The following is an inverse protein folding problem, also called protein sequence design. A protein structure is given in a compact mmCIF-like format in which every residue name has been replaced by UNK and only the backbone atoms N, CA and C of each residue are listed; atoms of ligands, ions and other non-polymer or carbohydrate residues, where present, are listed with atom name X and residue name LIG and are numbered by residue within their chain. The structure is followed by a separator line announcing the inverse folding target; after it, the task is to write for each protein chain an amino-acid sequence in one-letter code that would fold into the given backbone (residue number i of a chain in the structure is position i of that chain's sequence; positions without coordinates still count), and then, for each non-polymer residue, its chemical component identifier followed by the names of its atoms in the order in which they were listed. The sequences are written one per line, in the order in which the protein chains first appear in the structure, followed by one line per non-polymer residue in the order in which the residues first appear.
data_IF_465373999324
#
_entry.id   IF_465373999324
#
_cell.length_a   1.000
_cell.length_b   1.000
_cell.length_c   1.000
_cell.angle_alpha   90.00
_cell.angle_beta   90.00
_cell.angle_gamma   90.00
#
_symmetry.space_group_name_H-M   'P 1'
#
loop_
_entity.id
_entity.type
_entity.pdbx_description
1 polymer ?
#
# COMPACT_ATOMS: atom_id res chain seq x y z
N UNK A 1 1.58 -0.89 19.08
CA UNK A 1 1.31 0.55 18.42
C UNK A 1 -0.01 1.28 18.25
N UNK A 2 0.30 2.93 18.68
CA UNK A 2 -1.27 3.77 18.77
C UNK A 2 -2.33 3.38 17.15
N UNK A 3 -3.11 2.87 17.50
CA UNK A 3 -4.08 2.43 16.54
C UNK A 3 -4.17 3.90 16.02
N UNK A 4 -3.88 5.37 15.94
CA UNK A 4 -3.99 6.49 15.17
C UNK A 4 -2.49 6.17 14.46
N UNK A 5 -1.13 6.36 14.59
CA UNK A 5 -0.44 5.63 14.02
C UNK A 5 -0.60 5.11 12.52
N UNK A 6 -1.07 3.84 12.60
CA UNK A 6 -1.68 2.67 11.73
C UNK A 6 -2.08 3.31 10.77
N UNK A 7 -3.32 4.17 11.24
CA UNK A 7 -4.30 4.12 10.38
C UNK A 7 -3.47 5.30 9.01
N UNK A 8 -3.17 6.76 9.76
CA UNK A 8 -2.44 7.81 8.85
C UNK A 8 -1.16 7.13 8.21
N UNK A 9 -0.38 6.41 8.82
CA UNK A 9 1.18 5.91 8.21
C UNK A 9 1.15 5.77 6.36
N UNK A 10 0.21 5.20 5.85
CA UNK A 10 0.30 4.96 4.44
C UNK A 10 0.34 7.02 3.87
N UNK A 11 -0.18 7.34 4.40
CA UNK A 11 -0.08 9.13 4.14
C UNK A 11 0.93 9.75 4.78
N UNK A 12 1.30 9.58 5.71
CA UNK A 12 2.60 10.01 6.19
C UNK A 12 3.74 9.63 4.99
N UNK A 13 3.40 8.00 4.54
CA UNK A 13 4.83 7.76 4.06
C UNK A 13 4.59 8.31 2.36
N UNK A 14 3.45 8.41 2.21
CA UNK A 14 3.35 9.15 0.81
C UNK A 14 3.50 10.62 0.60
N UNK A 15 3.54 10.95 1.92
CA UNK A 15 4.53 12.55 1.81
C UNK A 15 5.25 12.44 2.19
N UNK A 16 6.29 11.68 3.04
CA UNK A 16 7.54 11.78 2.99
C UNK A 16 8.53 11.35 1.55
N UNK A 17 7.77 10.44 0.71
CA UNK A 17 8.34 10.03 -0.68
C UNK A 17 8.00 10.98 -1.22
N UNK A 18 6.55 11.94 -1.36
CA UNK A 18 7.00 12.93 -2.06
C UNK A 18 7.60 14.33 -2.16
N UNK A 19 7.62 14.47 -0.63
CA UNK A 19 9.44 15.46 -0.35
C UNK A 19 10.27 14.88 -0.25
N UNK A 20 10.59 13.27 -0.81
CA UNK A 20 11.90 13.12 -1.20
C UNK A 20 11.79 12.97 -2.70
N UNK A 21 11.05 12.75 -4.08
CA UNK A 21 10.52 13.35 -5.14
C UNK A 21 11.05 14.77 -5.09
N UNK A 22 10.58 15.61 -4.36
CA UNK A 22 10.91 17.29 -4.51
C UNK A 22 12.44 17.75 -4.21
N UNK A 23 13.12 17.16 -3.24
CA UNK A 23 14.48 17.26 -3.17
C UNK A 23 14.99 16.57 -4.30
N UNK A 24 14.66 15.34 -4.93
CA UNK A 24 15.12 14.98 -6.02
C UNK A 24 14.99 15.77 -7.36
N UNK A 25 14.10 16.04 -7.72
CA UNK A 25 13.90 17.22 -8.87
C UNK A 25 14.88 18.60 -8.21
N UNK A 26 14.67 19.33 -7.08
CA UNK A 26 15.43 20.55 -6.64
C UNK A 26 16.67 20.27 -6.41
N UNK A 27 17.96 20.05 -6.96
CA UNK A 27 19.18 19.96 -6.35
C UNK A 27 19.59 21.06 -5.42
N UNK A 28 19.24 22.38 -5.49
CA UNK A 28 19.74 23.25 -5.12
C UNK A 28 18.76 23.32 -3.48
N UNK A 29 17.87 22.08 -3.10
CA UNK A 29 17.37 22.08 -1.61
C UNK A 29 17.66 20.66 -1.02
N UNK A 30 18.39 20.03 -1.81
CA UNK A 30 19.37 18.52 -1.44
C UNK A 30 20.48 19.00 -1.24
N UNK A 31 21.20 20.09 -1.39
CA UNK A 31 22.51 20.79 -0.63
C UNK A 31 22.03 21.16 0.88
N UNK A 32 20.88 21.62 1.14
CA UNK A 32 20.93 22.37 2.64
C UNK A 32 20.41 20.67 3.34
N UNK A 33 20.39 20.15 3.19
CA UNK A 33 19.69 18.82 3.74
C UNK A 33 21.23 17.63 4.50
N UNK A 34 21.18 17.75 5.61
CA UNK A 34 22.41 17.38 5.88
C UNK A 34 22.17 15.74 6.14
N UNK A 35 23.06 14.36 6.35
CA UNK A 35 23.23 13.48 5.79
C UNK A 35 22.74 12.89 7.20
N UNK A 36 22.00 13.73 8.22
CA UNK A 36 21.64 13.13 9.00
C UNK A 36 20.15 13.18 9.31
N UNK A 37 19.76 13.83 8.43
CA UNK A 37 18.08 14.46 8.11
C UNK A 37 17.82 13.08 7.40
N UNK A 38 18.84 12.84 6.27
CA UNK A 38 18.35 11.37 4.89
C UNK A 38 18.54 10.53 6.32
N UNK A 39 18.87 10.10 7.13
CA UNK A 39 19.07 9.33 7.72
C UNK A 39 17.53 9.05 9.50
N UNK A 40 17.21 10.20 9.43
CA UNK A 40 16.09 10.38 10.31
C UNK A 40 14.95 10.38 9.44
N UNK A 41 15.01 10.82 8.32
CA UNK A 41 13.94 9.93 7.00
C UNK A 41 14.02 8.61 6.58
N UNK A 42 14.87 7.84 6.61
CA UNK A 42 14.84 6.09 6.20
C UNK A 42 14.71 5.71 7.56
N UNK A 43 14.71 6.09 8.77
CA UNK A 43 14.19 5.33 10.02
C UNK A 43 12.68 5.69 9.94
N UNK A 44 12.47 6.67 9.67
CA UNK A 44 10.68 7.36 10.02
C UNK A 44 10.21 6.30 8.88
N UNK A 45 10.95 6.34 7.69
CA UNK A 45 9.97 5.90 6.80
C UNK A 45 10.11 4.06 7.24
N UNK A 46 11.05 3.36 7.22
CA UNK A 46 11.13 2.17 8.09
C UNK A 46 9.80 1.69 9.05
N UNK A 47 10.18 3.21 10.27
CA UNK A 47 8.52 2.85 11.36
C UNK A 47 7.45 3.18 10.52
N UNK A 48 7.57 4.09 9.62
CA UNK A 48 5.69 4.24 9.08
C UNK A 48 5.54 2.92 8.52
N UNK A 49 6.11 1.70 7.84
CA UNK A 49 6.20 0.75 6.87
C UNK A 49 6.05 -0.32 7.54
N UNK A 50 6.35 -0.59 8.84
CA UNK A 50 6.29 -1.60 9.80
C UNK A 50 5.00 -1.31 10.49
N UNK A 51 4.65 0.24 10.78
CA UNK A 51 3.34 0.45 11.28
C UNK A 51 2.49 0.17 10.11
N UNK A 52 2.38 0.70 8.94
CA UNK A 52 1.55 -0.23 8.11
C UNK A 52 1.10 -1.50 8.23
N UNK A 53 2.31 -2.56 8.10
CA UNK A 53 2.46 -3.72 7.74
C UNK A 53 1.69 -4.52 9.07
N UNK A 54 1.55 -3.76 10.37
CA UNK A 54 1.26 -4.38 11.70
C UNK A 54 -0.19 -3.72 12.14
N UNK A 55 -0.55 -2.60 11.38
CA UNK A 55 -1.87 -2.10 11.81
C UNK A 55 -2.72 -2.85 10.70
N UNK A 56 -2.74 -3.60 9.20
CA UNK A 56 -3.24 -3.90 8.13
C UNK A 56 -3.58 -5.75 8.71
N UNK A 57 -2.76 -5.95 10.02
CA UNK A 57 -3.17 -7.22 10.89
C UNK A 57 -4.54 -7.17 11.70
N UNK A 58 -5.22 -6.35 11.97
CA UNK A 58 -5.85 -5.69 12.59
C UNK A 58 -7.21 -5.54 12.10
N UNK A 59 -8.40 -5.18 12.51
CA UNK A 59 -9.68 -4.56 12.36
C UNK A 59 -9.47 -3.40 13.25
N UNK A 60 -9.57 -2.00 12.11
CA UNK A 60 -9.32 -0.89 12.54
C UNK A 60 -10.81 -0.14 12.77
N UNK A 61 -11.22 0.05 13.54
CA UNK A 61 -12.81 0.86 13.61
C UNK A 61 -13.24 1.94 12.74
N UNK A 62 -12.18 2.83 12.56
CA UNK A 62 -11.59 4.03 11.61
C UNK A 62 -11.54 3.68 10.13
N UNK A 63 -11.10 2.48 10.35
CA UNK A 63 -10.54 2.10 8.58
C UNK A 63 -12.45 1.42 7.96
N UNK A 64 -12.81 0.44 8.76
CA UNK A 64 -14.01 0.59 8.58
C UNK A 64 -15.62 1.20 8.57
N UNK A 65 -15.27 2.42 9.42
CA UNK A 65 -16.15 3.31 9.65
C UNK A 65 -15.73 4.20 7.90
N UNK A 66 -14.83 4.13 7.87
CA UNK A 66 -14.61 4.94 6.49
C UNK A 66 -14.85 4.47 5.33
N UNK A 67 -15.19 3.18 5.01
CA UNK A 67 -15.38 2.37 3.89
C UNK A 67 -17.11 2.96 3.48
N UNK A 68 -17.20 3.64 2.05
CA UNK A 68 -18.19 3.80 1.22
C UNK A 68 -19.39 2.69 1.32
N UNK A 69 -20.76 2.96 1.61
CA UNK A 69 -22.02 2.00 1.80
C UNK A 69 -22.04 1.10 0.49
N UNK A 70 -22.05 2.03 -0.71
CA UNK A 70 -21.71 0.83 -2.02
C UNK A 70 -20.40 0.90 -2.53
N UNK A 71 -19.81 0.13 -1.67
CA UNK A 71 -18.43 -0.30 -1.89
C UNK A 71 -18.56 -1.77 -2.62
N UNK A 72 -19.23 -2.31 -3.60
CA UNK A 72 -19.01 -2.63 -4.62
C UNK A 72 -19.25 -2.32 -5.51
N UNK A 73 -19.52 -0.78 -5.64
CA UNK A 73 -19.82 -0.33 -6.58
C UNK A 73 -18.58 0.77 -6.87
N UNK A 74 -17.76 1.04 -5.75
CA UNK A 74 -16.39 1.70 -5.66
C UNK A 74 -14.91 0.63 -6.24
N UNK A 75 -15.70 -0.09 -5.47
CA UNK A 75 -14.54 -1.62 -6.29
C UNK A 75 -14.39 -1.53 -7.64
N UNK A 76 -15.53 -1.39 -8.59
CA UNK A 76 -15.28 -1.82 -9.76
C UNK A 76 -14.82 -0.48 -10.37
N UNK A 77 -14.22 0.89 -10.11
CA UNK A 77 -13.44 1.81 -10.44
C UNK A 77 -12.28 1.44 -10.39
N UNK A 78 -11.76 0.94 -9.37
CA UNK A 78 -10.39 0.50 -9.14
C UNK A 78 -9.93 -0.55 -9.57
N UNK A 79 -10.64 -1.25 -10.72
CA UNK A 79 -10.30 -2.66 -11.19
C UNK A 79 -8.96 -2.78 -11.44
N UNK A 80 -8.06 -1.17 -12.40
CA UNK A 80 -6.41 -1.60 -12.64
C UNK A 80 -5.61 -1.94 -11.47
N UNK A 81 -5.82 -1.03 -10.61
CA UNK A 81 -5.20 -1.31 -9.08
C UNK A 81 -5.30 -2.49 -8.59
N UNK A 82 -6.37 -3.15 -8.60
CA UNK A 82 -6.19 -4.81 -7.67
C UNK A 82 -5.68 -5.89 -8.85
N UNK A 83 -5.74 -5.87 -10.05
CA UNK A 83 -4.61 -6.01 -11.15
C UNK A 83 -2.74 -5.88 -11.10
N UNK A 84 -2.43 -4.61 -10.60
CA UNK A 84 -1.44 -4.12 -10.14
C UNK A 84 -1.15 -4.99 -8.80
N UNK A 85 -2.07 -5.00 -8.00
CA UNK A 85 -1.69 -5.72 -6.81
C UNK A 85 -1.47 -7.61 -6.94
N UNK A 86 -2.43 -7.93 -7.87
CA UNK A 86 -2.21 -9.19 -8.02
C UNK A 86 -0.66 -9.52 -9.06
N UNK A 87 -0.17 -9.05 -9.91
CA UNK A 87 0.68 -8.52 -10.70
C UNK A 87 1.81 -8.64 -9.40
N UNK A 88 1.89 -7.94 -8.86
CA UNK A 88 2.87 -7.58 -7.69
C UNK A 88 2.72 -9.07 -6.55
N UNK A 89 2.12 -10.50 -6.72
CA UNK A 89 1.88 -11.35 -5.91
C UNK A 89 3.35 -12.46 -6.62
N UNK A 90 3.11 -11.90 -8.09
CA UNK A 90 4.56 -12.68 -8.69
C UNK A 90 5.83 -11.94 -7.89
N UNK A 91 6.85 -13.42 -7.29
CA UNK A 91 7.55 -13.19 -6.54
C UNK A 91 9.12 -12.94 -7.85
N UNK A 92 9.06 -13.57 -9.22
CA UNK A 92 9.73 -12.63 -10.16
C UNK A 92 9.74 -11.73 -10.49
N UNK A 93 7.82 -10.93 -10.71
CA UNK A 93 8.19 -9.57 -11.28
C UNK A 93 8.60 -8.38 -10.02
N UNK A 94 8.28 -8.62 -8.95
CA UNK A 94 8.52 -8.29 -7.53
C UNK A 94 9.99 -7.86 -7.59
N UNK A 95 10.78 -8.75 -7.75
CA UNK A 95 12.33 -9.03 -7.89
C UNK A 95 12.67 -8.11 -8.96
N UNK A 96 12.45 -7.83 -10.38
CA UNK A 96 12.59 -7.64 -11.32
C UNK A 96 12.31 -6.08 -10.93
N UNK A 97 11.25 -5.90 -9.94
CA UNK A 97 10.82 -4.13 -10.01
C UNK A 97 11.83 -4.15 -8.87
N UNK A 98 11.94 -4.13 -7.89
CA UNK A 98 13.14 -4.07 -7.46
C UNK A 98 14.80 -4.10 -7.83
N UNK A 99 15.04 -4.99 -8.53
CA UNK A 99 16.38 -4.23 -9.84
C UNK A 99 15.82 -3.32 -10.35
N UNK A 100 15.11 -3.01 -10.70
CA UNK A 100 15.12 -1.66 -11.53
C UNK A 100 14.95 -0.58 -10.92
N UNK A 101 14.20 -0.32 -9.72
CA UNK A 101 14.43 0.26 -8.38
C UNK A 101 15.39 0.63 -8.48
N UNK A 102 16.42 -0.27 -7.46
CA UNK A 102 17.49 -0.03 -7.32
C UNK A 102 18.58 0.71 -8.17
N UNK A 103 18.50 -0.25 -9.50
CA UNK A 103 18.87 -0.18 -10.27
C UNK A 103 18.87 2.10 -10.98
N UNK A 104 17.50 2.18 -10.89
CA UNK A 104 17.32 3.61 -10.93
C UNK A 104 18.09 4.52 -9.72
N UNK A 105 18.04 4.47 -8.75
CA UNK A 105 18.88 4.70 -7.59
C UNK A 105 20.38 5.30 -8.18
N UNK A 106 21.21 4.61 -8.82
CA UNK A 106 22.32 4.88 -8.92
C UNK A 106 22.43 5.77 -10.23
N UNK A 107 21.37 6.20 -10.65
CA UNK A 107 21.50 6.90 -11.96
C UNK A 107 20.96 8.74 -11.34
N UNK A 108 20.62 8.49 -10.03
CA UNK A 108 20.41 9.63 -9.17
C UNK A 108 20.87 11.04 -9.92
N UNK A 109 22.55 10.83 -9.70
CA UNK A 109 23.67 12.09 -10.01
C UNK A 109 23.82 12.51 -11.18
N UNK A 110 22.79 11.69 -12.23
CA UNK A 110 22.69 12.29 -13.42
C UNK A 110 21.82 13.29 -14.13
N UNK A 111 21.94 14.60 -14.31
CA UNK A 111 21.33 15.41 -14.85
C UNK A 111 19.91 14.95 -15.03
N UNK A 112 19.65 13.74 -16.20
CA UNK A 112 18.53 13.29 -16.73
C UNK A 112 18.15 11.99 -15.96
N UNK A 113 19.02 11.45 -15.19
CA UNK A 113 18.63 10.26 -14.33
C UNK A 113 17.75 10.45 -13.07
N UNK A 114 17.69 11.62 -12.54
CA UNK A 114 17.05 11.83 -11.60
C UNK A 114 15.65 11.46 -11.86
N UNK A 115 14.98 12.35 -13.31
CA UNK A 115 13.65 12.13 -13.28
C UNK A 115 13.09 10.76 -13.82
N UNK A 116 13.92 9.69 -13.93
CA UNK A 116 13.89 8.23 -13.53
C UNK A 116 13.67 7.51 -12.54
N UNK A 117 14.94 8.17 -11.17
CA UNK A 117 14.54 8.34 -10.17
C UNK A 117 13.44 8.81 -9.70
N UNK A 118 12.97 9.82 -9.90
CA UNK A 118 11.72 10.29 -9.37
C UNK A 118 10.46 9.84 -9.45
N UNK A 119 10.60 8.94 -11.28
CA UNK A 119 9.09 8.05 -11.44
C UNK A 119 9.57 7.05 -10.50
N UNK A 120 10.20 6.50 -10.45
CA UNK A 120 10.55 4.73 -9.66
C UNK A 120 10.23 5.60 -8.36
N UNK A 121 10.73 6.49 -7.55
CA UNK A 121 9.84 6.74 -6.17
C UNK A 121 8.16 7.31 -6.13
N UNK A 122 8.13 7.89 -7.36
CA UNK A 122 6.70 8.09 -7.67
C UNK A 122 5.71 6.91 -7.87
N UNK A 123 6.58 5.23 -8.43
CA UNK A 123 5.87 4.39 -8.43
C UNK A 123 5.77 3.45 -7.26
N UNK A 124 6.83 3.82 -6.17
CA UNK A 124 6.56 3.10 -4.79
C UNK A 124 5.52 4.02 -4.14
N UNK A 125 4.77 5.13 -4.01
CA UNK A 125 3.72 5.60 -3.75
C UNK A 125 2.57 5.17 -4.56
N UNK A 126 2.78 4.83 -5.65
CA UNK A 126 1.40 4.52 -6.02
C UNK A 126 1.16 3.22 -5.62
N UNK A 127 2.38 2.28 -5.69
CA UNK A 127 2.08 0.49 -4.97
C UNK A 127 1.69 0.95 -3.77
N UNK A 128 1.68 1.80 -2.90
CA UNK A 128 1.57 1.85 -1.41
C UNK A 128 0.39 2.30 -2.08
N UNK A 129 -0.63 2.60 -2.23
CA UNK A 129 -2.00 3.21 -2.89
C UNK A 129 -2.62 2.18 -3.21
N UNK A 130 -1.65 1.45 -4.16
CA UNK A 130 -2.74 -0.01 -4.99
C UNK A 130 -2.60 -0.73 -3.76
N UNK A 131 -1.82 -0.93 -2.80
CA UNK A 131 -1.70 -1.97 -1.79
C UNK A 131 -3.15 -1.34 -0.74
N UNK A 132 -3.19 -0.57 0.15
CA UNK A 132 -3.90 -0.15 0.73
C UNK A 132 -5.29 0.08 0.04
N UNK A 133 -5.53 0.00 -1.24
CA UNK A 133 -6.41 -0.04 -1.92
C UNK A 133 -7.35 -1.15 -1.76
N UNK A 134 -6.34 -2.27 -2.41
CA UNK A 134 -6.68 -3.77 -2.46
C UNK A 134 -7.02 -4.40 -1.03
N UNK A 135 -6.43 -4.31 -0.06
CA UNK A 135 -6.79 -4.26 1.47
C UNK A 135 -7.92 -4.08 1.87
N UNK A 136 -8.36 -2.32 1.66
CA UNK A 136 -9.65 -2.27 2.42
C UNK A 136 -10.69 -2.80 1.37
N UNK A 137 -10.40 -3.17 0.31
CA UNK A 137 -11.79 -3.02 -0.76
C UNK A 137 -11.78 -4.74 -1.02
N UNK A 138 -10.53 -5.43 -0.43
CA UNK A 138 -10.52 -7.06 -0.59
C UNK A 138 -11.64 -8.22 -1.15
N UNK A 139 -12.74 -7.58 0.19
CA UNK A 139 -14.10 -8.52 -0.29
C UNK A 139 -14.88 -8.05 -1.43
N UNK A 140 -14.42 -6.93 -2.28
CA UNK A 140 -14.91 -7.50 -3.36
C UNK A 140 -13.89 -7.37 -4.73
N UNK A 141 -13.12 -7.83 -4.34
CA UNK A 141 -11.64 -7.91 -5.51
C UNK A 141 -12.18 -9.08 -6.51
N UNK A 142 -12.11 -8.78 -8.04
CA UNK A 142 -12.65 -10.20 -8.68
C UNK A 142 -11.47 -11.22 -8.89
N UNK A 143 -10.16 -10.96 -8.08
CA UNK A 143 -9.04 -11.84 -8.28
C UNK A 143 -8.47 -12.86 -7.48
N UNK A 144 -9.22 -12.23 -6.25
CA UNK A 144 -9.00 -12.76 -4.60
C UNK A 144 -10.41 -13.95 -4.68
N UNK A 145 -9.40 -15.12 -4.17
CA UNK A 145 -10.35 -16.30 -4.14
C UNK A 145 -11.55 -16.45 -3.01
N UNK A 146 -11.51 -15.21 -2.19
CA UNK A 146 -12.09 -15.06 -0.73
C UNK A 146 -12.83 -13.71 -0.82
N UNK A 147 -13.17 -12.72 -2.07
CA UNK A 147 -13.41 -11.60 -2.05
C UNK A 147 -14.90 -11.73 -2.08
N UNK A 148 -16.16 -11.90 -0.84
CA UNK A 148 -16.96 -12.14 -0.85
C UNK A 148 -17.86 -12.93 -0.95
N UNK A 149 -17.19 -14.15 -0.95
CA UNK A 149 -18.65 -15.44 -1.20
C UNK A 149 -18.88 -15.33 0.24
N UNK A 150 -20.22 -15.21 0.60
CA UNK A 150 -21.19 -15.69 1.54
C UNK A 150 -20.67 -17.35 2.09
N UNK A 151 -19.85 -17.69 2.76
CA UNK A 151 -19.96 -19.15 3.39
C UNK A 151 -20.47 -19.39 3.63
N UNK A 152 -21.44 -20.04 2.85
CA UNK A 152 -22.80 -20.88 2.82
C UNK A 152 -22.81 -21.04 3.88
N UNK A 153 -23.95 -19.92 4.64
CA UNK A 153 -24.44 -20.33 6.13
C UNK A 153 -24.35 -21.99 6.44
N UNK A 154 -23.81 -22.27 7.59
CA UNK A 154 -23.59 -23.74 7.52
C UNK A 154 -25.36 -23.92 7.68
N UNK A 155 -25.60 -25.07 7.15
CA UNK A 155 -27.07 -25.15 7.11
C UNK A 155 -27.58 -25.44 8.11
N UNK A 156 -28.84 -24.59 8.66
CA UNK A 156 -29.55 -24.37 10.20
C UNK A 156 -29.73 -25.92 10.51
N UNK A 157 -29.31 -26.33 11.25
CA UNK A 157 -29.18 -27.91 11.71
C UNK A 157 -31.05 -28.05 11.76
N UNK A 158 -31.35 -29.25 11.19
CA UNK A 158 -32.37 -29.88 10.63
C UNK A 158 -33.30 -29.51 12.11
N UNK A 159 -34.35 -29.97 12.74
CA UNK A 159 -34.64 -29.59 14.09
C UNK A 159 -35.19 -31.21 14.59
N UNK A 160 -34.54 -31.91 15.17
CA UNK A 160 -34.57 -33.51 15.98
C UNK A 160 -35.68 -33.20 16.75
N UNK A 161 -36.58 -33.82 15.95
CA UNK A 161 -38.15 -34.14 16.65
C UNK A 161 -37.60 -35.07 17.30
N UNK A 162 -37.44 -35.28 18.67
CA UNK A 162 -37.33 -36.35 19.66
C UNK A 162 -39.05 -37.27 20.02
N UNK A 163 -39.53 -37.81 19.07
CA UNK A 163 -41.24 -38.48 19.33
C UNK A 163 -40.88 -39.46 21.13
N UNK A 164 -41.14 -38.70 21.79
CA UNK A 164 -41.50 -39.40 23.43
C UNK A 164 -43.08 -39.48 23.17
#
# INVERSE_FOLDING_TARGET
MSRIVGHYAPWFLATLVGALIVLTLVPAASSLVPWQALLALLAAAIFLGLSVLAHNRHLCERCIASLPLDASSVAGRYAVRFRVAHLFESKLFALCYLVVLMGSSFLYSHPVGRYGWAVAEASLVYLLLVYVTHQRLQPWCPYCKNGGEEQAAPTTPSPVFTHV
#
